data_IF_908792680731
#
_entry.id   IF_908792680731
#
_cell.length_a   1.000
_cell.length_b   1.000
_cell.length_c   1.000
_cell.angle_alpha   90.00
_cell.angle_beta   90.00
_cell.angle_gamma   90.00
#
_symmetry.space_group_name_H-M   'P 1'
#
loop_
_entity.id
_entity.type
_entity.pdbx_description
1 polymer ?
#
# COMPACT_ATOMS: atom_id res chain seq x y z
N UNK A 1 -8.68 -68.68 -13.99
CA UNK A 1 -8.83 -69.99 -12.81
C UNK A 1 -9.15 -69.86 -11.94
N UNK A 2 -10.64 -70.68 -11.68
CA UNK A 2 -11.34 -70.29 -10.37
C UNK A 2 -11.52 -71.60 -9.15
N UNK A 3 -11.62 -71.13 -8.20
CA UNK A 3 -12.59 -71.98 -6.87
C UNK A 3 -12.03 -70.94 -5.95
N UNK A 4 -13.30 -70.09 -5.32
CA UNK A 4 -14.29 -70.76 -4.19
C UNK A 4 -13.63 -71.24 -2.55
N UNK A 5 -13.75 -70.49 -1.71
CA UNK A 5 -14.98 -70.93 -1.00
C UNK A 5 -14.97 -70.06 -0.09
N UNK A 6 -16.01 -69.66 0.64
CA UNK A 6 -16.94 -69.22 1.47
C UNK A 6 -17.31 -69.73 3.22
N UNK A 7 -17.53 -68.84 3.85
CA UNK A 7 -18.39 -69.06 5.44
C UNK A 7 -18.24 -69.85 6.38
N UNK A 8 -18.09 -69.51 7.37
CA UNK A 8 -18.87 -70.04 8.45
C UNK A 8 -18.90 -68.77 9.74
N UNK A 9 -20.21 -68.71 10.27
CA UNK A 9 -20.84 -67.66 10.78
C UNK A 9 -21.14 -68.44 12.74
N UNK A 10 -20.44 -68.12 13.64
CA UNK A 10 -21.58 -68.62 14.77
C UNK A 10 -21.11 -67.72 16.12
N UNK A 11 -21.81 -67.44 16.89
CA UNK A 11 -22.23 -66.47 18.34
C UNK A 11 -22.75 -66.77 19.46
N UNK A 12 -21.64 -66.06 20.09
CA UNK A 12 -22.10 -65.77 21.74
C UNK A 12 -22.03 -66.59 22.80
N UNK A 13 -21.16 -66.35 23.93
CA UNK A 13 -22.41 -65.97 24.84
C UNK A 13 -21.27 -64.68 25.92
N UNK A 14 -22.34 -63.55 26.08
CA UNK A 14 -22.37 -62.95 27.35
C UNK A 14 -22.50 -63.25 28.85
N UNK A 15 -21.67 -62.72 29.98
CA UNK A 15 -22.17 -63.16 31.13
C UNK A 15 -21.74 -61.75 31.92
N UNK A 16 -22.77 -61.39 32.43
CA UNK A 16 -22.90 -59.89 33.22
C UNK A 16 -22.43 -60.34 34.94
N UNK A 17 -21.43 -59.17 35.12
CA UNK A 17 -21.80 -59.08 36.56
C UNK A 17 -21.70 -57.77 37.21
N UNK A 18 -22.61 -57.07 37.59
CA UNK A 18 -22.29 -55.85 38.02
C UNK A 18 -21.71 -55.50 39.73
N UNK A 19 -20.58 -54.99 39.70
CA UNK A 19 -20.29 -54.43 40.85
C UNK A 19 -20.49 -52.85 41.37
N UNK A 20 -21.30 -52.56 42.20
CA UNK A 20 -21.59 -51.19 43.03
C UNK A 20 -20.33 -50.76 43.93
N UNK A 21 -20.12 -49.98 43.36
CA UNK A 21 -19.32 -49.42 44.47
C UNK A 21 -19.59 -47.53 44.41
N UNK A 22 -19.77 -47.16 45.49
CA UNK A 22 -20.02 -46.31 46.57
C UNK A 22 -20.07 -44.41 45.60
N UNK A 23 -20.79 -43.32 45.64
CA UNK A 23 -20.35 -42.21 45.90
C UNK A 23 -19.73 -41.64 46.46
N UNK A 24 -18.74 -41.52 46.22
CA UNK A 24 -18.18 -40.51 46.99
C UNK A 24 -18.15 -38.90 46.31
N UNK A 25 -18.70 -37.90 47.35
CA UNK A 25 -19.07 -36.36 47.37
C UNK A 25 -17.89 -36.31 47.10
N UNK A 26 -17.54 -35.90 45.87
CA UNK A 26 -16.52 -34.71 45.63
C UNK A 26 -16.99 -33.43 45.50
N UNK A 27 -16.44 -32.81 46.52
CA UNK A 27 -16.72 -31.32 46.93
C UNK A 27 -16.27 -30.69 45.14
N UNK A 28 -17.66 -29.55 45.19
CA UNK A 28 -17.42 -28.36 44.18
C UNK A 28 -16.70 -27.54 44.15
N UNK A 29 -15.47 -27.56 43.48
CA UNK A 29 -14.53 -26.66 43.25
C UNK A 29 -15.80 -25.75 42.14
N UNK A 30 -15.88 -24.79 42.52
CA UNK A 30 -16.85 -23.57 42.20
C UNK A 30 -15.10 -22.74 41.43
N UNK A 31 -15.09 -23.39 40.29
CA UNK A 31 -13.92 -22.80 39.63
C UNK A 31 -14.89 -21.37 38.78
N UNK A 32 -14.49 -20.31 39.64
CA UNK A 32 -15.09 -19.31 39.49
C UNK A 32 -14.69 -19.30 37.60
N UNK A 33 -15.60 -18.70 37.15
CA UNK A 33 -15.51 -18.24 35.64
C UNK A 33 -15.09 -17.54 35.51
N UNK A 34 -13.99 -17.18 35.03
CA UNK A 34 -12.88 -15.95 35.18
C UNK A 34 -13.75 -15.24 33.89
N UNK A 35 -14.35 -13.68 33.58
CA UNK A 35 -15.18 -13.36 33.07
C UNK A 35 -14.26 -13.17 31.71
N UNK A 36 -15.02 -13.59 30.48
CA UNK A 36 -14.57 -14.02 28.98
C UNK A 36 -13.86 -12.36 28.64
N UNK A 37 -12.27 -13.03 28.97
CA UNK A 37 -11.32 -11.72 28.89
C UNK A 37 -11.77 -10.52 27.43
N UNK A 38 -12.19 -9.36 28.10
CA UNK A 38 -12.47 -8.88 26.68
C UNK A 38 -11.57 -9.01 25.84
N UNK A 39 -11.97 -9.02 24.46
CA UNK A 39 -11.27 -9.41 23.27
C UNK A 39 -10.57 -7.99 23.43
N UNK A 40 -9.19 -7.91 23.38
CA UNK A 40 -7.97 -6.87 23.01
C UNK A 40 -8.42 -6.49 22.11
N UNK A 41 -8.73 -5.30 21.63
CA UNK A 41 -8.75 -4.84 19.87
C UNK A 41 -6.97 -4.74 19.59
N UNK A 42 -7.20 -4.94 18.54
CA UNK A 42 -5.37 -5.27 17.83
C UNK A 42 -4.06 -4.22 17.54
N UNK A 43 -5.15 -3.23 18.13
CA UNK A 43 -4.18 -2.37 18.43
C UNK A 43 -3.20 -1.70 19.82
N UNK A 44 -3.64 -2.50 21.32
CA UNK A 44 -3.20 -3.10 22.17
C UNK A 44 -2.04 -3.93 21.83
N UNK A 45 -2.17 -4.86 20.96
CA UNK A 45 -0.93 -6.15 21.05
C UNK A 45 0.14 -5.07 19.93
N UNK A 46 -0.18 -4.11 19.21
CA UNK A 46 0.82 -3.17 18.62
C UNK A 46 1.50 -2.58 19.77
N UNK A 47 0.66 -1.82 20.68
CA UNK A 47 1.41 -0.98 21.46
C UNK A 47 2.30 -1.79 22.54
N UNK A 48 1.91 -3.36 22.76
CA UNK A 48 2.89 -4.10 23.67
C UNK A 48 3.50 -4.77 22.58
N UNK A 49 4.08 -4.77 21.49
CA UNK A 49 4.59 -5.59 20.56
C UNK A 49 5.83 -5.18 20.80
N UNK A 50 7.34 -6.47 20.29
CA UNK A 50 8.84 -6.16 20.43
C UNK A 50 9.18 -4.71 19.29
N UNK A 51 7.82 -5.03 18.29
CA UNK A 51 8.62 -4.12 17.58
C UNK A 51 8.06 -2.40 17.49
N UNK A 52 7.43 -1.60 18.94
CA UNK A 52 7.27 -0.85 19.15
C UNK A 52 8.26 0.68 18.85
N UNK A 53 9.59 0.08 19.23
CA UNK A 53 10.83 0.76 19.47
C UNK A 53 10.94 1.20 17.81
N UNK A 54 10.36 0.52 16.64
CA UNK A 54 10.96 0.84 15.50
C UNK A 54 10.04 2.40 14.97
N UNK A 55 10.48 2.81 14.27
CA UNK A 55 10.37 4.12 14.33
C UNK A 55 8.61 5.03 13.88
N UNK A 56 8.38 4.58 12.83
CA UNK A 56 6.96 4.82 12.31
C UNK A 56 5.61 3.40 13.01
N UNK A 57 6.20 2.77 13.88
CA UNK A 57 5.16 2.15 14.93
C UNK A 57 5.14 3.28 16.65
N UNK A 58 6.51 3.80 16.50
CA UNK A 58 6.53 4.57 17.44
C UNK A 58 5.66 5.61 17.50
N UNK A 59 5.77 6.54 16.03
CA UNK A 59 4.96 7.39 15.70
C UNK A 59 3.58 7.22 15.42
N UNK A 60 3.02 6.21 15.04
CA UNK A 60 1.57 6.00 15.00
C UNK A 60 1.33 6.11 16.69
N UNK A 61 1.77 5.09 17.71
CA UNK A 61 1.68 4.81 18.94
C UNK A 61 1.50 6.16 19.50
N UNK A 62 1.86 7.44 19.48
CA UNK A 62 2.23 8.53 20.14
C UNK A 62 1.30 9.77 19.05
N UNK A 63 0.55 9.21 17.73
CA UNK A 63 -0.31 10.34 17.14
C UNK A 63 -1.78 10.09 17.69
N UNK A 64 -2.36 11.21 17.28
CA UNK A 64 -4.12 11.22 18.03
C UNK A 64 -4.81 9.95 16.92
N UNK A 65 -3.70 9.50 15.94
CA UNK A 65 -4.85 8.03 15.41
C UNK A 65 -4.89 7.13 15.98
N UNK A 66 -3.68 6.85 16.51
CA UNK A 66 -4.24 5.70 17.29
C UNK A 66 -4.64 6.03 18.57
N UNK A 67 -5.09 6.83 19.31
CA UNK A 67 -6.28 7.60 20.27
C UNK A 67 -7.62 7.23 19.47
N UNK A 68 -7.64 7.62 18.31
CA UNK A 68 -9.36 7.46 17.74
C UNK A 68 -9.37 5.98 16.91
N UNK A 69 -8.59 5.31 17.27
CA UNK A 69 -8.20 3.95 17.10
C UNK A 69 -8.82 2.85 17.91
N UNK A 70 -8.48 3.85 19.31
CA UNK A 70 -8.70 3.26 20.77
C UNK A 70 -10.29 3.34 21.05
N UNK A 71 -10.49 4.20 20.61
CA UNK A 71 -11.56 5.42 21.32
C UNK A 71 -13.16 4.86 20.26
N UNK A 72 -12.95 5.32 18.92
CA UNK A 72 -13.45 5.67 18.09
C UNK A 72 -14.43 4.17 17.27
N UNK A 73 -15.69 4.57 17.12
CA UNK A 73 -16.38 3.48 16.58
C UNK A 73 -16.24 3.29 15.03
N UNK A 74 -15.76 4.33 14.39
CA UNK A 74 -15.72 4.41 13.01
C UNK A 74 -14.22 3.61 12.14
N UNK A 75 -13.37 3.27 12.72
CA UNK A 75 -12.71 2.65 13.16
C UNK A 75 -12.50 1.06 13.41
N UNK A 76 -13.50 0.79 14.04
CA UNK A 76 -13.58 -0.69 14.47
C UNK A 76 -13.11 -1.61 12.97
N UNK A 77 -13.34 -1.48 11.67
CA UNK A 77 -12.78 -2.39 10.39
C UNK A 77 -11.81 -2.51 10.55
N UNK A 78 -10.33 -1.40 11.02
CA UNK A 78 -9.02 -1.94 11.45
C UNK A 78 -8.75 -2.30 13.18
N UNK A 79 -9.45 -1.27 13.54
CA UNK A 79 -8.90 -1.91 15.54
C UNK A 79 -9.14 -3.44 15.65
N UNK A 80 -9.94 -3.92 15.43
CA UNK A 80 -10.49 -5.25 15.43
C UNK A 80 -9.88 -6.54 14.35
N UNK A 81 -9.10 -5.63 13.63
CA UNK A 81 -8.52 -6.88 12.54
C UNK A 81 -7.90 -7.88 13.04
N UNK A 82 -7.81 -9.19 12.54
CA UNK A 82 -7.73 -10.41 13.14
C UNK A 82 -6.51 -10.61 12.84
N UNK A 83 -5.94 -10.09 11.99
CA UNK A 83 -3.98 -9.61 11.59
C UNK A 83 -3.41 -8.81 12.22
N UNK A 84 -2.82 -8.44 13.09
CA UNK A 84 -2.29 -7.80 14.00
C UNK A 84 -1.01 -7.51 13.41
N UNK A 85 -0.16 -9.16 12.72
CA UNK A 85 0.97 -7.93 11.91
C UNK A 85 0.90 -7.65 10.53
N UNK A 86 -0.29 -7.50 9.89
CA UNK A 86 -0.77 -7.37 8.80
C UNK A 86 -1.66 -5.44 8.92
N UNK A 87 -1.62 -5.47 9.99
CA UNK A 87 -1.91 -4.28 10.65
C UNK A 87 -0.40 -3.32 10.91
N UNK A 88 0.31 -3.77 11.72
CA UNK A 88 1.91 -3.53 11.87
C UNK A 88 2.27 -3.25 10.41
N UNK A 89 2.22 -3.72 9.68
CA UNK A 89 2.72 -3.78 8.17
C UNK A 89 2.30 -2.48 7.87
N UNK A 90 0.72 -2.21 7.75
CA UNK A 90 0.36 -1.36 6.94
C UNK A 90 0.55 0.31 8.11
N UNK A 91 0.61 -0.07 8.90
CA UNK A 91 1.07 1.23 10.04
C UNK A 91 2.91 1.91 9.19
N UNK A 92 3.45 0.83 9.51
CA UNK A 92 4.86 1.03 9.17
C UNK A 92 5.19 1.66 7.48
N UNK A 93 4.30 1.25 6.81
CA UNK A 93 4.22 1.67 5.39
C UNK A 93 3.80 2.79 4.89
N UNK A 94 2.57 2.83 5.73
CA UNK A 94 2.10 4.22 5.59
C UNK A 94 2.83 5.13 6.05
N UNK A 95 3.37 5.25 7.22
CA UNK A 95 3.98 6.32 7.77
C UNK A 95 5.42 6.91 7.48
N UNK A 96 6.39 5.55 6.52
CA UNK A 96 7.14 5.49 5.80
C UNK A 96 6.68 6.24 4.14
N UNK A 97 5.75 6.41 3.61
CA UNK A 97 5.21 7.18 2.94
C UNK A 97 5.13 8.55 3.14
N UNK A 98 4.29 8.64 4.16
CA UNK A 98 4.23 10.00 4.69
C UNK A 98 5.62 11.03 4.95
N UNK A 99 6.64 10.22 5.49
CA UNK A 99 8.04 10.40 5.53
C UNK A 99 8.64 11.37 4.05
N UNK A 100 7.86 9.91 3.35
CA UNK A 100 8.41 9.95 1.88
C UNK A 100 8.16 11.40 0.90
N UNK A 101 6.79 11.83 1.45
CA UNK A 101 5.90 12.94 0.72
C UNK A 101 6.67 14.26 1.29
N UNK A 102 6.85 14.96 2.91
CA UNK A 102 7.36 15.52 2.90
C UNK A 102 8.92 15.71 2.20
N UNK A 103 9.76 14.86 1.74
CA UNK A 103 11.10 14.75 1.66
C UNK A 103 10.86 15.17 -0.19
N UNK A 104 9.25 14.76 -0.92
CA UNK A 104 8.99 15.03 -2.17
C UNK A 104 8.81 16.93 -2.27
N UNK A 105 7.88 16.86 -1.41
CA UNK A 105 7.41 18.44 -0.56
C UNK A 105 8.10 19.17 -0.80
N UNK A 106 8.91 19.16 -0.27
CA UNK A 106 10.33 20.07 0.29
C UNK A 106 11.41 20.00 -0.88
N UNK A 107 11.30 19.27 -1.61
CA UNK A 107 12.36 19.29 -3.24
C UNK A 107 11.38 19.93 -3.94
N UNK A 108 9.99 19.75 -4.48
CA UNK A 108 9.04 20.64 -5.22
C UNK A 108 9.54 22.22 -4.37
N UNK A 109 9.50 21.97 -3.16
CA UNK A 109 9.45 23.95 -2.90
C UNK A 109 10.97 24.27 -2.85
N UNK A 110 11.74 23.48 -2.84
CA UNK A 110 12.96 24.03 -2.97
C UNK A 110 13.47 24.29 -4.43
N UNK A 111 12.70 23.83 -5.58
CA UNK A 111 12.68 23.41 -6.97
C UNK A 111 12.02 25.34 -7.81
N UNK A 112 12.32 26.18 -6.73
CA UNK A 112 11.45 27.88 -7.39
C UNK A 112 9.85 27.68 -7.25
N UNK A 113 9.21 27.02 -6.45
CA UNK A 113 7.90 26.39 -6.31
C UNK A 113 7.13 27.39 -5.29
N UNK A 114 6.37 28.09 -5.30
CA UNK A 114 5.53 28.93 -4.21
C UNK A 114 4.80 27.66 -3.38
N UNK A 115 5.22 27.73 -2.16
CA UNK A 115 4.44 26.73 -1.36
C UNK A 115 3.05 27.06 -1.08
N UNK A 116 2.41 26.26 -1.71
CA UNK A 116 0.94 25.82 -1.84
C UNK A 116 1.15 24.69 0.03
N UNK A 117 0.34 25.06 0.84
CA UNK A 117 -0.84 24.79 1.61
C UNK A 117 -1.16 23.52 1.29
N UNK A 118 -1.63 23.70 0.26
CA UNK A 118 -2.87 22.61 -0.45
C UNK A 118 -2.49 21.66 -1.36
N UNK A 119 -2.25 20.35 -0.87
CA UNK A 119 -1.43 19.33 -1.33
C UNK A 119 -2.92 18.31 -2.45
N UNK A 120 -2.47 17.72 -3.02
CA UNK A 120 -3.72 16.68 -3.59
C UNK A 120 -2.91 14.95 -3.53
N UNK A 121 -3.45 14.61 -3.13
CA UNK A 121 -2.58 13.10 -2.97
C UNK A 121 -3.32 12.08 -3.75
N UNK A 122 -2.89 11.37 -4.42
CA UNK A 122 -3.26 9.91 -5.55
C UNK A 122 -2.42 9.16 -4.51
N UNK A 123 -3.63 7.86 -3.76
CA UNK A 123 -3.34 6.70 -3.43
C UNK A 123 -3.45 5.32 -4.29
N UNK A 124 -2.28 4.98 -5.29
CA UNK A 124 -3.03 4.25 -6.13
C UNK A 124 -2.70 2.71 -5.98
N UNK A 125 -3.40 2.06 -5.97
CA UNK A 125 -4.07 1.06 -4.98
C UNK A 125 -4.14 0.68 -4.17
N UNK A 126 -5.16 1.42 -3.56
CA UNK A 126 -5.22 2.12 -2.04
C UNK A 126 -5.95 0.98 -1.59
N UNK A 127 -6.10 -0.03 -1.50
CA UNK A 127 -7.18 -0.74 -1.12
C UNK A 127 -7.86 0.02 -0.18
N UNK A 128 -7.67 -0.35 0.95
CA UNK A 128 -8.52 -0.03 2.17
C UNK A 128 -8.28 1.28 2.99
N UNK A 129 -7.24 2.48 1.86
CA UNK A 129 -6.74 3.56 2.34
C UNK A 129 -6.35 3.86 3.84
N UNK A 130 -5.06 3.11 4.22
CA UNK A 130 -4.46 3.53 5.37
C UNK A 130 -3.49 4.44 4.83
N UNK A 131 -2.66 4.29 3.78
CA UNK A 131 -2.04 5.62 3.45
C UNK A 131 -2.81 6.84 3.47
N UNK A 132 -3.53 6.85 2.40
CA UNK A 132 -4.28 8.10 2.67
C UNK A 132 -5.08 8.45 4.03
N UNK A 133 -5.53 7.58 4.98
CA UNK A 133 -6.05 8.05 5.90
C UNK A 133 -4.55 8.88 6.83
N UNK A 134 -3.20 7.68 6.85
CA UNK A 134 -2.30 9.08 7.17
C UNK A 134 -2.00 10.12 6.62
N UNK A 135 -1.75 10.42 5.31
CA UNK A 135 -2.05 11.46 4.41
C UNK A 135 -3.06 12.42 4.94
N UNK A 136 -4.00 12.15 5.00
CA UNK A 136 -5.27 12.99 5.12
C UNK A 136 -5.01 14.09 6.62
N UNK A 137 -4.79 12.97 7.83
CA UNK A 137 -4.43 13.42 9.31
C UNK A 137 -3.23 14.19 9.24
N UNK A 138 -1.70 13.70 8.33
CA UNK A 138 -0.76 14.33 8.10
C UNK A 138 -0.64 15.99 7.90
N UNK A 139 -1.87 16.32 6.79
CA UNK A 139 -1.69 17.27 5.66
C UNK A 139 -3.32 17.42 5.83
N UNK A 140 -4.27 17.97 6.93
CA UNK A 140 -5.13 18.36 7.19
C UNK A 140 -6.05 19.14 6.38
N UNK A 141 -5.67 20.05 5.47
CA UNK A 141 -5.80 20.75 3.93
C UNK A 141 -5.59 20.43 2.61
N UNK A 142 -5.11 18.80 3.08
CA UNK A 142 -4.95 18.42 1.42
C UNK A 142 -6.31 17.43 1.25
N UNK A 143 -6.32 17.12 -0.36
CA UNK A 143 -7.49 16.32 -0.74
C UNK A 143 -7.08 14.63 -1.46
N UNK A 144 -7.49 13.57 -0.92
CA UNK A 144 -6.76 12.53 -0.77
C UNK A 144 -8.01 11.42 -1.79
N UNK A 145 -7.33 11.21 -2.73
CA UNK A 145 -8.09 10.61 -3.94
C UNK A 145 -7.44 9.19 -3.87
N UNK A 146 -8.24 8.58 -3.48
CA UNK A 146 -8.25 6.67 -3.19
C UNK A 146 -8.07 6.26 -4.80
N UNK A 147 -7.44 5.69 -5.53
CA UNK A 147 -7.83 4.84 -6.71
C UNK A 147 -7.34 3.82 -6.48
N UNK A 148 -8.75 2.83 -6.55
CA UNK A 148 -8.32 1.15 -6.60
C UNK A 148 -9.94 0.58 -7.65
N UNK A 149 -9.70 -0.64 -8.39
CA UNK A 149 -10.60 -1.04 -8.51
C UNK A 149 -11.57 -2.33 -8.03
N UNK A 150 -11.03 -2.09 -6.48
CA UNK A 150 -12.56 -3.01 -5.89
C UNK A 150 -13.61 -2.34 -5.34
N UNK A 151 -14.61 -2.81 -5.69
CA UNK A 151 -15.27 -1.65 -5.68
C UNK A 151 -16.23 -2.27 -4.11
N UNK A 152 -15.48 -3.76 -3.82
CA UNK A 152 -16.39 -4.57 -2.80
C UNK A 152 -15.69 -4.55 -1.51
N UNK A 153 -14.79 -3.20 -1.40
CA UNK A 153 -13.92 -2.60 0.26
C UNK A 153 -15.27 -2.66 0.76
N UNK A 154 -14.64 -2.84 2.26
CA UNK A 154 -15.15 -2.11 3.44
C UNK A 154 -14.69 -0.93 4.04
N UNK A 155 -15.40 0.26 3.44
CA UNK A 155 -15.10 1.28 2.95
C UNK A 155 -15.53 2.47 4.61
N UNK A 156 -16.14 2.35 5.33
CA UNK A 156 -17.25 2.91 5.97
C UNK A 156 -16.26 3.82 7.61
N UNK A 157 -14.90 3.48 7.08
CA UNK A 157 -14.05 4.08 8.29
C UNK A 157 -13.97 5.55 7.29
N UNK A 158 -13.87 5.90 6.26
CA UNK A 158 -13.66 6.81 5.12
C UNK A 158 -15.02 8.14 5.91
N UNK A 159 -15.58 7.92 6.47
CA UNK A 159 -16.70 8.98 6.97
C UNK A 159 -16.22 9.45 8.29
N UNK A 160 -15.04 9.21 8.81
CA UNK A 160 -14.62 9.71 9.51
C UNK A 160 -13.12 10.81 8.86
N UNK A 161 -12.90 10.63 7.70
CA UNK A 161 -11.84 11.14 7.59
C UNK A 161 -12.35 11.89 5.64
N UNK A 162 -13.18 13.17 5.98
CA UNK A 162 -14.12 13.76 4.91
C UNK A 162 -13.26 14.31 3.49
N UNK A 163 -11.90 14.39 3.74
CA UNK A 163 -11.13 14.91 2.73
C UNK A 163 -10.45 13.71 1.64
N UNK A 164 -10.44 12.69 2.21
CA UNK A 164 -10.32 11.11 1.44
C UNK A 164 -11.64 11.17 0.61
N UNK A 165 -11.60 10.97 -0.92
CA UNK A 165 -12.26 10.27 -1.33
C UNK A 165 -12.07 9.49 -2.56
N UNK A 166 -12.93 7.81 -2.39
CA UNK A 166 -12.52 6.68 -3.15
C UNK A 166 -12.90 6.58 -4.29
N UNK A 167 -12.53 6.73 -5.49
CA UNK A 167 -12.82 6.37 -6.72
C UNK A 167 -12.85 5.11 -7.42
N UNK A 168 -13.57 4.36 -8.09
CA UNK A 168 -13.49 3.00 -8.56
C UNK A 168 -12.92 3.10 -9.58
N UNK A 169 -11.59 3.06 -10.11
CA UNK A 169 -10.95 2.83 -11.31
C UNK A 169 -10.11 2.09 -11.64
N UNK A 170 -9.61 1.66 -12.88
CA UNK A 170 -8.71 1.11 -13.38
C UNK A 170 -7.42 1.69 -13.02
N UNK A 171 -6.34 1.63 -12.76
CA UNK A 171 -5.04 2.45 -12.95
C UNK A 171 -4.04 1.89 -14.60
N UNK A 172 -5.03 1.16 -15.18
CA UNK A 172 -4.52 0.69 -16.59
C UNK A 172 -4.96 2.00 -17.36
N UNK A 173 -6.62 2.26 -17.32
CA UNK A 173 -7.42 3.24 -17.88
C UNK A 173 -6.91 4.30 -18.56
N UNK A 174 -7.61 4.76 -19.49
CA UNK A 174 -7.18 6.72 -19.74
C UNK A 174 -7.88 7.42 -18.87
N UNK A 175 -9.17 7.09 -18.11
CA UNK A 175 -10.13 7.65 -17.48
C UNK A 175 -9.23 7.89 -15.83
N UNK A 176 -8.38 7.18 -15.83
CA UNK A 176 -7.57 7.61 -14.82
C UNK A 176 -6.55 8.71 -14.81
N UNK A 177 -5.92 8.69 -16.18
CA UNK A 177 -4.81 9.48 -16.18
C UNK A 177 -5.49 11.01 -15.85
N UNK A 178 -6.71 11.09 -16.57
CA UNK A 178 -7.83 12.30 -17.21
C UNK A 178 -8.10 12.51 -15.18
N UNK A 179 -9.03 11.49 -14.61
CA UNK A 179 -9.21 12.05 -13.22
C UNK A 179 -7.73 12.60 -12.24
N UNK A 180 -6.40 12.49 -12.13
CA UNK A 180 -5.42 13.05 -12.20
C UNK A 180 -5.30 14.71 -12.73
N UNK A 181 -5.32 14.42 -13.94
CA UNK A 181 -5.05 15.55 -14.92
C UNK A 181 -6.43 16.65 -13.88
N UNK A 182 -7.67 16.34 -14.44
CA UNK A 182 -8.86 17.44 -13.65
C UNK A 182 -8.26 17.71 -12.21
N UNK A 183 -8.21 17.11 -11.49
CA UNK A 183 -7.81 17.56 -9.89
C UNK A 183 -6.69 18.39 -10.02
N UNK A 184 -5.57 18.07 -10.72
CA UNK A 184 -4.34 18.82 -10.65
C UNK A 184 -4.89 20.37 -11.23
N UNK A 185 -5.84 20.08 -12.37
CA UNK A 185 -6.19 21.65 -13.11
C UNK A 185 -7.07 22.44 -11.70
N UNK A 186 -7.89 22.05 -11.25
CA UNK A 186 -8.96 22.50 -10.64
C UNK A 186 -7.35 22.89 -9.31
N UNK A 187 -6.81 21.95 -8.64
CA UNK A 187 -5.55 22.27 -7.53
C UNK A 187 -4.74 23.09 -8.04
N UNK A 188 -4.84 24.70 -7.23
CA UNK A 188 -3.48 25.41 -7.62
C UNK A 188 -2.51 25.04 -6.63
N UNK A 189 -1.82 24.01 -6.01
CA UNK A 189 -1.18 23.50 -5.67
C UNK A 189 0.23 22.22 -6.01
N UNK A 190 0.59 21.77 -5.18
CA UNK A 190 1.33 20.67 -5.53
C UNK A 190 0.64 19.13 -5.55
N UNK A 191 1.09 18.21 -6.02
CA UNK A 191 0.12 17.03 -6.31
C UNK A 191 1.26 15.77 -5.94
N UNK A 192 1.00 14.41 -5.09
CA UNK A 192 1.69 13.91 -5.07
C UNK A 192 0.77 12.37 -5.33
N UNK A 193 1.46 12.00 -6.85
CA UNK A 193 0.97 10.28 -7.01
C UNK A 193 2.27 9.39 -5.81
N UNK A 194 1.04 8.09 -5.38
CA UNK A 194 1.80 7.27 -3.78
C UNK A 194 1.41 6.25 -4.04
N UNK A 195 2.09 5.16 -4.89
CA UNK A 195 2.45 3.83 -4.81
C UNK A 195 3.11 3.25 -3.94
N UNK A 196 2.29 3.04 -2.77
CA UNK A 196 2.90 1.53 -1.76
C UNK A 196 2.36 0.39 -2.14
N UNK A 197 3.13 -0.90 -1.98
CA UNK A 197 3.16 -2.04 -2.41
C UNK A 197 2.64 -2.44 -3.80
N UNK A 198 2.71 -1.44 -4.78
CA UNK A 198 2.51 -1.35 -6.49
C UNK A 198 2.75 -2.74 -6.61
N UNK A 199 1.97 -4.00 -7.16
CA UNK A 199 2.45 -4.99 -7.30
C UNK A 199 2.78 -5.11 -8.86
N UNK A 200 3.94 -5.79 -9.55
CA UNK A 200 4.60 -6.24 -10.74
C UNK A 200 4.35 -4.89 -11.46
N UNK A 201 3.69 -5.05 -12.93
CA UNK A 201 2.97 -4.13 -13.36
C UNK A 201 2.64 -2.59 -12.86
N UNK A 202 2.08 -2.61 -12.08
CA UNK A 202 1.39 -1.64 -11.41
C UNK A 202 2.13 -0.37 -10.78
N UNK A 203 3.65 -0.79 -10.44
CA UNK A 203 4.50 0.08 -10.42
C UNK A 203 5.10 0.74 -11.59
N UNK A 204 5.20 -0.07 -12.94
CA UNK A 204 5.86 0.50 -14.04
C UNK A 204 4.37 1.41 -14.36
N UNK A 205 3.41 1.34 -14.46
CA UNK A 205 2.31 2.06 -14.91
C UNK A 205 2.01 3.39 -13.70
N UNK A 206 2.78 3.49 -12.88
CA UNK A 206 2.30 4.51 -12.20
C UNK A 206 3.32 5.42 -12.18
N UNK A 207 4.70 5.01 -12.68
CA UNK A 207 5.83 5.94 -13.44
C UNK A 207 5.18 6.44 -14.88
N UNK A 208 4.89 5.13 -15.68
CA UNK A 208 4.10 5.78 -17.06
C UNK A 208 3.21 6.99 -16.97
N UNK A 209 2.34 6.78 -16.01
CA UNK A 209 1.35 7.65 -16.13
C UNK A 209 1.80 9.13 -15.20
N UNK A 210 2.79 9.11 -14.22
CA UNK A 210 3.33 10.36 -13.78
C UNK A 210 4.33 10.87 -15.06
N UNK A 211 4.70 10.35 -15.75
CA UNK A 211 5.29 10.37 -17.24
C UNK A 211 4.18 11.37 -18.13
N UNK A 212 3.25 10.32 -18.57
CA UNK A 212 2.24 10.90 -19.22
C UNK A 212 1.44 11.92 -18.87
N UNK A 213 1.56 12.62 -17.54
CA UNK A 213 0.39 13.64 -17.21
C UNK A 213 1.22 14.57 -16.92
N UNK A 214 2.66 14.46 -16.81
CA UNK A 214 3.63 15.75 -16.47
C UNK A 214 3.91 16.02 -18.39
N UNK A 215 3.72 15.52 -19.18
CA UNK A 215 4.37 15.66 -20.15
C UNK A 215 2.87 16.38 -21.05
N UNK A 216 1.86 15.67 -21.17
CA UNK A 216 0.24 16.19 -21.38
C UNK A 216 -0.03 17.82 -20.55
N UNK A 217 -0.03 17.37 -19.65
CA UNK A 217 -0.33 18.84 -18.86
C UNK A 217 0.19 19.91 -18.87
N UNK A 218 1.85 19.99 -19.67
CA UNK A 218 2.09 21.37 -19.46
C UNK A 218 1.65 21.72 -20.97
N UNK A 219 1.09 21.19 -22.22
CA UNK A 219 0.12 21.76 -23.36
C UNK A 219 -1.08 22.11 -22.94
N UNK A 220 -1.30 21.85 -21.55
CA UNK A 220 -3.25 22.59 -21.33
C UNK A 220 -2.35 23.39 -19.98
N UNK A 221 -1.17 23.70 -19.19
CA UNK A 221 -1.11 24.98 -18.30
C UNK A 221 0.30 25.80 -18.84
N UNK A 222 0.45 26.56 -19.48
CA UNK A 222 1.68 27.08 -19.12
C UNK A 222 1.85 27.57 -17.66
N UNK A 223 3.04 26.63 -17.30
CA UNK A 223 3.62 25.91 -16.07
C UNK A 223 3.11 24.74 -15.53
N UNK A 224 3.08 23.78 -16.33
CA UNK A 224 3.30 22.49 -15.83
C UNK A 224 3.25 22.26 -14.50
N UNK A 225 2.25 20.76 -14.52
CA UNK A 225 1.58 20.15 -13.08
C UNK A 225 3.01 20.49 -12.20
N UNK A 226 2.74 20.53 -10.74
CA UNK A 226 3.69 19.88 -9.94
C UNK A 226 3.42 18.64 -9.34
N UNK A 227 3.91 17.79 -9.87
CA UNK A 227 3.33 16.41 -9.17
C UNK A 227 4.71 15.73 -9.29
N UNK A 228 4.61 15.19 -7.79
CA UNK A 228 5.24 14.27 -7.09
C UNK A 228 5.29 12.69 -7.40
N UNK A 229 5.94 11.79 -7.33
CA UNK A 229 5.75 10.47 -7.29
C UNK A 229 7.03 9.53 -6.35
N UNK A 230 5.79 9.21 -5.17
CA UNK A 230 6.67 8.31 -3.73
C UNK A 230 6.44 7.07 -4.25
N UNK A 231 7.26 5.97 -4.72
CA UNK A 231 6.90 4.81 -4.79
C UNK A 231 7.36 3.57 -4.02
N UNK A 232 6.84 2.37 -3.85
CA UNK A 232 7.70 1.63 -3.40
C UNK A 232 6.94 0.35 -3.79
N UNK A 233 8.27 -0.66 -4.71
CA UNK A 233 7.11 -1.75 -5.34
C UNK A 233 7.46 -2.52 -4.44
N UNK A 234 6.49 -3.75 -4.53
CA UNK A 234 6.60 -4.84 -3.64
C UNK A 234 6.21 -6.27 -4.06
N UNK A 235 5.66 -6.58 -5.79
CA UNK A 235 5.79 -7.63 -6.27
C UNK A 235 6.99 -7.82 -7.24
N UNK A 236 7.15 -8.96 -7.82
CA UNK A 236 7.52 -9.14 -9.13
C UNK A 236 6.82 -9.11 -10.27
N UNK A 237 7.39 -8.62 -11.44
CA UNK A 237 6.19 -8.59 -12.45
C UNK A 237 6.17 -10.02 -12.97
N UNK A 238 4.52 -10.68 -13.78
CA UNK A 238 4.26 -11.68 -13.62
C UNK A 238 3.80 -11.61 -15.64
N UNK A 239 3.53 -12.44 -16.09
CA UNK A 239 2.81 -12.32 -17.45
C UNK A 239 1.54 -12.52 -17.49
N UNK A 240 0.92 -11.45 -17.96
CA UNK A 240 -0.46 -11.68 -18.11
C UNK A 240 -0.64 -11.73 -18.81
N UNK A 241 -1.97 -13.06 -18.97
CA UNK A 241 -2.36 -13.54 -20.37
C UNK A 241 -3.18 -12.29 -21.10
N UNK A 242 -2.87 -12.34 -21.98
CA UNK A 242 -3.85 -11.32 -23.30
C UNK A 242 -5.18 -11.41 -23.01
N UNK A 243 -6.72 -10.91 -22.77
CA UNK A 243 -6.63 -9.29 -23.23
C UNK A 243 -6.38 -8.40 -22.08
N UNK A 244 -5.96 -8.99 -20.84
CA UNK A 244 -6.36 -8.26 -19.80
C UNK A 244 -5.57 -7.03 -19.65
N UNK A 245 -4.28 -6.50 -19.98
CA UNK A 245 -3.67 -5.52 -19.99
C UNK A 245 -3.41 -5.14 -21.45
N UNK A 246 -2.61 -3.87 -21.68
CA UNK A 246 -2.05 -4.01 -22.88
C UNK A 246 -0.37 -4.91 -22.39
N UNK A 247 -0.28 -5.30 -23.52
CA UNK A 247 1.13 -6.36 -23.51
C UNK A 247 1.70 -5.27 -23.45
N UNK A 248 3.18 -5.87 -23.06
CA UNK A 248 4.64 -4.86 -22.36
C UNK A 248 5.36 -6.20 -21.84
N UNK A 249 6.59 -6.42 -22.90
CA UNK A 249 7.96 -7.38 -21.62
C UNK A 249 8.70 -6.80 -20.78
N UNK A 250 8.77 -5.50 -20.43
CA UNK A 250 9.32 -5.23 -19.50
C UNK A 250 8.78 -5.31 -18.06
N UNK A 251 10.21 -6.17 -17.89
CA UNK A 251 10.12 -6.82 -16.32
C UNK A 251 9.84 -8.36 -16.36
N UNK A 252 9.56 -9.17 -17.34
CA UNK A 252 9.05 -10.57 -17.29
C UNK A 252 10.62 -11.15 -17.41
N UNK A 253 11.37 -10.61 -17.86
CA UNK A 253 13.10 -11.16 -18.00
C UNK A 253 13.47 -10.93 -16.26
N UNK A 254 13.18 -10.65 -15.30
CA UNK A 254 13.32 -10.52 -13.98
C UNK A 254 13.50 -11.92 -13.34
N UNK A 255 12.38 -12.69 -13.37
CA UNK A 255 12.69 -13.87 -12.60
C UNK A 255 13.51 -15.14 -13.44
N UNK A 256 13.35 -15.07 -14.77
CA UNK A 256 14.65 -15.73 -15.93
C UNK A 256 16.44 -15.73 -14.79
N UNK A 257 16.16 -13.91 -14.61
CA UNK A 257 17.71 -13.64 -14.53
C UNK A 257 18.06 -13.90 -12.95
N UNK A 258 16.67 -13.84 -12.06
CA UNK A 258 17.13 -13.63 -10.71
C UNK A 258 17.58 -15.62 -10.35
N UNK A 259 16.64 -16.76 -11.56
CA UNK A 259 17.26 -18.14 -11.52
C UNK A 259 18.62 -18.35 -12.09
N UNK A 260 19.26 -17.78 -12.91
CA UNK A 260 19.99 -18.01 -13.92
C UNK A 260 21.18 -16.90 -13.16
N UNK A 261 21.15 -16.23 -12.31
CA UNK A 261 22.54 -15.75 -11.67
C UNK A 261 22.41 -15.34 -10.26
N UNK A 262 21.68 -15.93 -9.66
CA UNK A 262 21.40 -15.95 -8.19
C UNK A 262 20.90 -14.41 -7.54
N UNK A 263 20.48 -13.54 -8.41
CA UNK A 263 20.59 -12.22 -8.19
C UNK A 263 19.31 -11.88 -7.31
N UNK A 264 18.88 -11.10 -6.30
CA UNK A 264 18.08 -10.65 -5.76
C UNK A 264 17.11 -10.10 -7.08
N UNK A 265 15.75 -10.61 -7.37
CA UNK A 265 14.63 -10.38 -8.46
C UNK A 265 14.17 -8.96 -7.70
N UNK A 266 13.97 -8.79 -6.24
CA UNK A 266 13.51 -7.68 -6.01
C UNK A 266 14.13 -6.25 -6.33
N UNK A 267 15.39 -6.24 -5.95
CA UNK A 267 17.07 -5.43 -6.09
C UNK A 267 16.84 -5.11 -7.69
N UNK A 268 16.28 -6.42 -8.28
CA UNK A 268 16.41 -5.50 -9.87
C UNK A 268 15.80 -5.14 -10.54
N UNK A 269 14.27 -5.50 -9.98
CA UNK A 269 12.68 -4.86 -10.33
C UNK A 269 13.02 -3.49 -9.60
N UNK A 270 13.28 -3.50 -8.63
CA UNK A 270 13.53 -1.52 -8.10
C UNK A 270 14.13 -1.15 -9.01
N UNK A 271 15.62 -1.65 -9.18
CA UNK A 271 16.45 -0.96 -9.95
C UNK A 271 15.84 -0.51 -11.42
N UNK A 272 15.59 -1.89 -12.17
CA UNK A 272 14.84 -1.27 -13.16
C UNK A 272 13.97 -0.33 -13.04
N UNK A 273 12.87 -0.29 -12.22
CA UNK A 273 11.96 0.49 -12.48
C UNK A 273 12.43 2.41 -12.44
N UNK A 274 13.50 2.13 -11.26
CA UNK A 274 14.42 3.50 -11.18
C UNK A 274 14.90 4.32 -12.49
N UNK A 275 15.52 3.18 -13.50
CA UNK A 275 16.16 3.01 -14.75
C UNK A 275 14.93 3.31 -15.55
N UNK A 276 13.87 3.62 -15.49
CA UNK A 276 12.76 3.91 -16.50
C UNK A 276 12.12 5.22 -15.93
N UNK A 277 11.91 5.62 -14.94
CA UNK A 277 11.68 7.02 -14.39
C UNK A 277 12.49 8.14 -15.18
N UNK A 278 12.03 8.84 -16.38
CA UNK A 278 12.46 9.75 -17.19
C UNK A 278 13.58 11.33 -16.32
N UNK A 279 15.21 11.15 -16.90
CA UNK A 279 15.43 11.87 -16.33
C UNK A 279 14.65 13.38 -16.78
N UNK A 280 14.10 13.89 -17.70
CA UNK A 280 13.67 14.71 -18.13
C UNK A 280 12.18 14.33 -18.59
N UNK A 281 10.86 15.77 -18.25
CA UNK A 281 9.88 15.49 -18.67
C UNK A 281 9.27 16.73 -19.08
N UNK A 282 8.11 16.45 -20.07
CA UNK A 282 7.54 17.31 -20.95
C UNK A 282 7.96 18.02 -22.23
N UNK A 283 7.75 19.13 -22.73
CA UNK A 283 7.94 20.11 -24.02
C UNK A 283 9.35 20.83 -23.40
N UNK A 284 8.88 21.21 -22.17
CA UNK A 284 10.31 22.24 -21.70
C UNK A 284 11.50 21.38 -21.03
N UNK A 285 11.24 19.79 -21.75
CA UNK A 285 12.56 19.40 -21.03
C UNK A 285 12.94 19.28 -19.83
N UNK A 286 11.96 19.43 -18.77
CA UNK A 286 12.00 19.91 -17.03
C UNK A 286 12.98 18.45 -16.48
N UNK A 287 14.09 19.06 -15.49
CA UNK A 287 15.01 18.12 -15.25
C UNK A 287 14.53 16.65 -13.93
N UNK A 288 14.11 15.89 -13.83
CA UNK A 288 13.73 14.94 -13.22
C UNK A 288 14.68 15.02 -11.84
N UNK A 289 14.55 15.22 -10.61
CA UNK A 289 15.23 14.89 -9.73
C UNK A 289 14.79 13.41 -9.05
N UNK A 290 15.87 12.22 -8.78
CA UNK A 290 15.36 10.81 -8.15
C UNK A 290 16.04 10.30 -7.30
N UNK A 291 15.59 9.57 -6.52
CA UNK A 291 16.13 9.49 -5.15
C UNK A 291 15.72 7.70 -5.47
N UNK A 292 17.00 6.57 -5.01
CA UNK A 292 16.14 5.44 -5.35
C UNK A 292 17.14 4.68 -3.34
N UNK A 293 16.29 4.59 -2.90
CA UNK A 293 16.82 3.74 -1.41
C UNK A 293 16.54 2.54 -0.49
N UNK A 294 16.92 1.89 0.35
CA UNK A 294 16.06 1.03 0.94
C UNK A 294 15.54 1.89 2.43
N UNK A 295 14.81 1.73 3.02
CA UNK A 295 13.70 1.93 4.31
C UNK A 295 14.12 1.00 5.35
N UNK A 296 15.09 0.68 5.82
CA UNK A 296 15.32 -0.54 7.23
C UNK A 296 14.33 -0.39 8.46
N UNK A 297 13.31 0.66 8.06
CA UNK A 297 12.50 0.51 9.56
C UNK A 297 11.02 -0.76 8.71
N UNK A 298 11.23 -0.30 7.47
CA UNK A 298 9.45 -1.34 7.32
C UNK A 298 10.10 -2.45 7.43
N UNK A 299 8.64 -2.99 7.80
CA UNK A 299 8.98 -4.79 8.58
C UNK A 299 8.63 -5.62 7.36
N UNK A 300 8.61 -5.06 5.87
CA UNK A 300 9.14 -5.97 4.86
C UNK A 300 10.19 -6.15 4.68
N UNK A 301 10.99 -7.32 4.00
CA UNK A 301 12.31 -7.20 3.00
C UNK A 301 12.17 -6.66 1.76
N UNK A 302 10.69 -5.97 0.94
CA UNK A 302 10.71 -5.00 0.07
C UNK A 302 10.34 -3.83 0.63
N UNK A 303 11.59 -3.35 0.63
CA UNK A 303 11.56 -1.86 0.84
C UNK A 303 12.35 -0.93 0.36
N UNK A 304 12.41 -0.95 -0.85
CA UNK A 304 12.90 0.20 -1.94
C UNK A 304 11.61 1.00 -2.16
N UNK A 305 12.45 2.52 -1.92
CA UNK A 305 11.48 3.27 -2.16
C UNK A 305 12.35 3.93 -3.46
N UNK A 306 11.52 4.94 -4.27
CA UNK A 306 11.92 5.35 -5.82
C UNK A 306 11.07 6.83 -5.38
N UNK A 307 11.71 8.13 -5.12
CA UNK A 307 11.34 9.29 -5.10
C UNK A 307 11.39 10.20 -6.39
N UNK A 308 10.52 11.10 -6.91
CA UNK A 308 10.75 11.36 -8.15
C UNK A 308 10.49 12.64 -7.95
N UNK A 309 10.64 14.00 -8.65
CA UNK A 309 10.40 15.30 -8.21
C UNK A 309 10.66 15.80 -9.46
N UNK A 310 9.78 16.57 -10.51
CA UNK A 310 10.29 17.69 -11.41
C UNK A 310 10.42 18.69 -11.20
N UNK A 311 12.05 19.03 -11.68
CA UNK A 311 12.72 20.06 -11.52
C UNK A 311 11.99 21.67 -12.34
N UNK A 312 12.14 23.13 -11.74
CA UNK A 312 11.71 23.62 -12.46
C UNK A 312 13.15 23.84 -14.06
N UNK A 313 12.66 24.40 -15.33
CA UNK A 313 13.30 24.29 -16.35
C UNK A 313 13.57 25.43 -16.32
N UNK A 314 15.33 25.09 -16.19
CA UNK A 314 16.45 26.53 -16.37
C UNK A 314 16.24 27.04 -17.95
N UNK A 315 16.22 28.00 -17.29
CA UNK A 315 16.19 29.15 -18.96
C UNK A 315 17.16 29.34 -19.81
N UNK A 316 17.81 28.37 -19.65
CA UNK A 316 19.44 27.60 -20.53
C UNK A 316 19.16 26.46 -21.60
N UNK A 317 18.13 25.38 -20.66
CA UNK A 317 17.64 24.18 -21.23
C UNK A 317 16.30 23.99 -21.95
N UNK A 318 15.93 25.34 -22.60
CA UNK A 318 15.13 25.05 -23.34
C UNK A 318 15.34 24.72 -24.85
N UNK A 319 15.49 23.82 -25.31
CA UNK A 319 16.19 23.90 -26.49
C UNK A 319 14.67 24.59 -27.77
N UNK A 320 15.88 25.66 -27.85
CA UNK A 320 15.57 26.84 -29.48
C UNK A 320 14.79 26.14 -30.21
N UNK A 321 13.86 26.10 -30.73
CA UNK A 321 13.24 25.43 -31.81
C UNK A 321 13.96 26.17 -33.28
N UNK A 322 14.14 24.58 -33.67
CA UNK A 322 14.98 25.06 -34.86
C UNK A 322 14.34 25.28 -35.97
N UNK A 323 15.12 26.58 -36.35
CA UNK A 323 14.59 27.42 -37.64
C UNK A 323 15.08 27.08 -38.69
#
# INVERSE_FOLDING_TARGET
MATTVSTVTTAIPTTSTPTMHAAEEGEENEEEALPPTRRKKSIHYIMQSRDKDNEYLKEFIHSDLCVEFQEKAEWRSWAWSKKTSQLKKEIVESYAVAKNVDVVLAAMQRAGRERSEKVVFFDMASGKGFTSIVLAKKFPSSTVHMLDNNKNMNLSHLDAVPTVQFKNIDLFSEEAESLIMDALIEHDGFGVMVGMHLCGNLSRRAIEMWTNIMTKGEKLRANSFNLGLVLSPCCLPHKVRVPKRKYNDFGYWIQSTQRQFGIDGYDLWATSLYNLVCSHVGHTMRSTQKRFFRDENLLSPTNWFILVTPMEAKRNDICQPCV
#
